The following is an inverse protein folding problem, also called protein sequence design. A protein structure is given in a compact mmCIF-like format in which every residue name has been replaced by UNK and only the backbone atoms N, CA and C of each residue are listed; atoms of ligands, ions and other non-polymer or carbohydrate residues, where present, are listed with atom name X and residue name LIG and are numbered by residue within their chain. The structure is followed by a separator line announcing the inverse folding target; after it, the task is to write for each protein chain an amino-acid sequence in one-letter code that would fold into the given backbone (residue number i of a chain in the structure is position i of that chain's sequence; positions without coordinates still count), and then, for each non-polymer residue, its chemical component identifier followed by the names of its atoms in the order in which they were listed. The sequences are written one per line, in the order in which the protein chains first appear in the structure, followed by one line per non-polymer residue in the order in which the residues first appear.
data_IF_045782516000
#
_entry.id   IF_045782516000
#
_cell.length_a   1.000
_cell.length_b   1.000
_cell.length_c   1.000
_cell.angle_alpha   90.00
_cell.angle_beta   90.00
_cell.angle_gamma   90.00
#
_symmetry.space_group_name_H-M   'P 1'
#
loop_
_entity.id
_entity.type
_entity.pdbx_description
1 polymer ?
#
# COMPACT_ATOMS: atom_id res chain seq x y z
N UNK A 1 -10.50 -0.32 9.21
CA UNK A 1 -10.36 -0.75 7.95
C UNK A 1 -9.64 0.45 7.45
N UNK A 2 -8.38 0.17 6.75
CA UNK A 2 -7.40 1.10 6.31
C UNK A 2 -8.30 2.63 5.03
N UNK A 3 -9.38 1.75 4.63
CA UNK A 3 -10.33 2.16 3.48
C UNK A 3 -11.03 3.59 4.13
N UNK A 4 -11.06 3.38 5.75
CA UNK A 4 -11.95 4.84 6.44
C UNK A 4 -10.98 6.50 5.79
N UNK A 5 -9.39 6.30 5.68
CA UNK A 5 -8.63 7.03 5.68
C UNK A 5 -8.81 7.38 4.06
N UNK A 6 -9.49 7.15 3.08
CA UNK A 6 -9.44 7.33 1.84
C UNK A 6 -10.35 8.89 1.16
N UNK A 7 -9.89 9.81 0.59
CA UNK A 7 -10.64 11.25 0.78
C UNK A 7 -11.79 10.56 0.16
N UNK A 8 -13.26 10.70 0.66
CA UNK A 8 -14.69 10.75 0.55
C UNK A 8 -15.03 11.85 0.13
N UNK A 9 -15.88 12.02 -0.92
CA UNK A 9 -16.21 12.70 -1.73
C UNK A 9 -16.66 14.30 -1.12
N UNK A 10 -16.25 14.62 0.15
CA UNK A 10 -16.74 15.82 0.44
C UNK A 10 -15.43 16.85 0.61
N UNK A 11 -15.74 17.97 -0.67
CA UNK A 11 -15.39 19.09 -0.59
C UNK A 11 -15.26 19.56 0.68
N UNK A 12 -14.50 19.43 1.93
CA UNK A 12 -13.65 20.21 2.48
C UNK A 12 -12.08 21.20 2.37
N UNK A 13 -12.30 22.35 2.94
CA UNK A 13 -10.92 23.16 1.89
C UNK A 13 -9.75 22.47 2.64
N UNK A 14 -8.81 22.00 1.43
CA UNK A 14 -7.84 21.16 1.57
C UNK A 14 -6.83 21.94 2.65
N UNK A 15 -6.36 21.57 3.92
CA UNK A 15 -5.26 21.33 4.89
C UNK A 15 -4.72 20.59 3.26
N UNK A 16 -3.82 21.10 2.58
CA UNK A 16 -2.48 20.31 2.02
C UNK A 16 -2.67 19.14 2.66
N UNK A 17 -3.15 17.66 2.63
CA UNK A 17 -2.97 16.87 3.28
C UNK A 17 -1.60 16.64 3.85
N UNK A 18 -1.07 16.85 4.65
CA UNK A 18 0.22 16.43 4.58
C UNK A 18 0.46 14.91 5.05
N UNK A 19 0.67 14.50 4.01
CA UNK A 19 1.21 12.90 3.55
C UNK A 19 2.73 12.96 4.25
N UNK A 20 2.45 12.08 5.07
CA UNK A 20 3.23 12.19 6.61
C UNK A 20 5.49 12.39 5.95
N UNK A 21 6.15 12.70 6.97
CA UNK A 21 7.57 12.99 6.98
C UNK A 21 8.11 11.70 6.28
N UNK A 22 9.06 11.61 5.39
CA UNK A 22 9.97 10.99 4.87
C UNK A 22 10.07 9.40 5.39
N UNK A 23 9.18 8.22 4.72
CA UNK A 23 9.04 6.59 4.79
C UNK A 23 11.04 6.69 5.61
N UNK A 24 10.78 6.24 6.92
CA UNK A 24 11.98 5.80 7.32
C UNK A 24 12.37 4.17 6.75
N UNK A 25 13.12 3.77 5.97
CA UNK A 25 13.83 2.86 5.64
C UNK A 25 14.48 2.08 6.72
N UNK A 26 14.59 2.22 7.48
CA UNK A 26 14.94 1.60 8.70
C UNK A 26 14.00 1.10 9.70
N UNK A 27 12.76 1.65 9.56
CA UNK A 27 11.67 1.38 10.63
C UNK A 27 10.15 0.58 9.79
N UNK A 28 10.76 -0.77 10.18
CA UNK A 28 9.63 -1.86 10.07
C UNK A 28 7.88 -0.98 10.01
N UNK A 29 7.13 -0.19 11.11
CA UNK A 29 6.40 0.39 11.10
C UNK A 29 6.39 1.31 10.22
N UNK A 30 7.24 2.07 9.86
CA UNK A 30 7.22 2.67 8.92
C UNK A 30 7.09 2.50 7.27
N UNK A 31 7.81 0.99 7.16
CA UNK A 31 7.81 0.28 5.88
C UNK A 31 5.77 0.07 6.34
N UNK A 32 5.34 -0.50 7.18
CA UNK A 32 4.34 -1.11 7.06
C UNK A 32 3.13 0.08 6.63
N UNK A 33 3.32 1.34 7.36
CA UNK A 33 2.42 2.34 6.72
C UNK A 33 2.25 2.83 5.31
N UNK A 34 3.64 2.68 4.88
CA UNK A 34 4.12 2.52 3.29
C UNK A 34 3.15 1.88 2.40
N UNK A 35 3.32 0.45 3.08
CA UNK A 35 2.72 -0.42 1.97
C UNK A 35 0.81 -0.69 2.30
N UNK A 36 0.50 -0.17 3.80
CA UNK A 36 -1.00 0.42 3.61
C UNK A 36 -1.34 1.33 3.29
N UNK A 37 -0.55 2.64 2.55
CA UNK A 37 -0.74 3.77 1.62
C UNK A 37 -1.05 2.95 0.53
N UNK A 38 -0.18 2.11 -0.15
CA UNK A 38 -0.54 1.90 -1.49
C UNK A 38 -1.10 1.00 -1.99
N UNK A 39 -1.76 -0.01 -0.53
CA UNK A 39 -2.72 -0.60 -0.77
C UNK A 39 -4.26 -0.15 -0.96
N UNK A 40 -4.19 1.33 -0.07
CA UNK A 40 -5.57 2.24 -0.12
C UNK A 40 -5.48 3.00 -1.27
N UNK A 41 -4.54 3.51 -2.01
CA UNK A 41 -4.52 4.07 -3.50
C UNK A 41 -4.40 3.43 -4.73
N UNK A 42 -4.20 1.64 -4.76
CA UNK A 42 -4.41 1.16 -5.38
C UNK A 42 -6.20 0.36 -5.90
N UNK A 43 -6.43 0.58 -3.90
CA UNK A 43 -8.01 0.23 -4.14
C UNK A 43 -8.68 1.35 -4.76
N UNK A 44 -8.35 2.61 -4.31
CA UNK A 44 -8.85 3.57 -4.59
C UNK A 44 -9.01 3.81 -6.30
N UNK A 45 -7.69 3.48 -7.12
CA UNK A 45 -7.87 3.54 -8.53
C UNK A 45 -8.83 2.36 -8.79
N UNK A 46 -9.05 1.11 -8.63
CA UNK A 46 -9.78 -0.09 -8.95
C UNK A 46 -11.47 0.89 -8.89
N UNK A 47 -11.53 1.23 -8.01
CA UNK A 47 -13.16 1.52 -7.44
C UNK A 47 -13.19 3.02 -8.48
N UNK A 48 -12.60 4.04 -8.77
CA UNK A 48 -12.79 4.98 -9.28
C UNK A 48 -12.91 4.34 -11.07
N UNK A 49 -11.91 3.42 -11.43
CA UNK A 49 -11.79 2.78 -12.26
C UNK A 49 -13.01 1.85 -12.90
N UNK A 50 -13.75 1.18 -12.28
CA UNK A 50 -14.90 0.46 -11.81
C UNK A 50 -15.97 1.06 -12.43
N UNK A 51 -16.23 2.73 -11.81
CA UNK A 51 -17.39 2.61 -11.13
C UNK A 51 -17.35 3.76 -12.45
N UNK A 52 -16.47 4.24 -13.22
CA UNK A 52 -16.30 4.56 -14.74
C UNK A 52 -17.16 4.18 -16.02
N UNK A 53 -16.76 2.88 -15.65
CA UNK A 53 -16.78 1.87 -17.00
C UNK A 53 -18.48 1.48 -16.20
N UNK A 54 -18.78 1.14 -14.97
CA UNK A 54 -20.33 1.09 -14.99
C UNK A 54 -20.84 2.35 -15.41
N UNK A 55 -20.73 3.61 -14.84
CA UNK A 55 -21.44 4.74 -15.62
C UNK A 55 -21.18 4.40 -17.20
N UNK A 56 -20.85 3.75 -17.80
CA UNK A 56 -20.37 4.60 -19.12
C UNK A 56 -21.05 3.03 -19.99
N UNK A 57 -21.33 1.88 -19.23
CA UNK A 57 -21.99 0.66 -19.21
C UNK A 57 -23.18 0.39 -18.76
N UNK A 58 -24.70 -0.89 -19.35
CA UNK A 58 -25.33 -0.89 -18.66
C UNK A 58 -25.22 -2.20 -17.97
N UNK A 59 -23.91 -2.67 -17.97
CA UNK A 59 -23.83 -4.30 -17.45
C UNK A 59 -22.61 -4.35 -16.67
N UNK A 60 -22.89 -4.61 -14.98
CA UNK A 60 -21.98 -4.51 -13.88
C UNK A 60 -20.78 -5.65 -14.71
N UNK A 61 -21.08 -6.87 -15.01
CA UNK A 61 -19.94 -8.08 -15.32
C UNK A 61 -18.87 -7.20 -16.43
N UNK A 62 -19.40 -6.85 -17.03
CA UNK A 62 -19.08 -6.21 -18.23
C UNK A 62 -17.52 -4.96 -17.77
N UNK A 63 -18.15 -4.45 -17.45
CA UNK A 63 -17.54 -3.04 -16.23
C UNK A 63 -16.20 -3.98 -15.38
N UNK A 64 -16.77 -5.06 -14.59
CA UNK A 64 -15.86 -5.86 -13.39
C UNK A 64 -14.59 -6.19 -14.87
N UNK A 65 -15.21 -6.96 -15.63
CA UNK A 65 -14.26 -7.79 -16.73
C UNK A 65 -13.06 -7.04 -17.05
N UNK A 66 -13.31 -5.51 -17.50
CA UNK A 66 -12.73 -4.28 -18.47
C UNK A 66 -11.93 -3.83 -17.56
N UNK A 67 -12.32 -3.76 -15.97
CA UNK A 67 -11.14 -3.23 -14.64
C UNK A 67 -10.56 -4.72 -14.11
N UNK A 68 -10.78 -5.77 -14.98
CA UNK A 68 -9.91 -6.68 -13.85
C UNK A 68 -8.93 -6.50 -13.53
N UNK A 69 -8.11 -6.40 -14.28
CA UNK A 69 -6.50 -5.75 -14.19
C UNK A 69 -6.45 -5.31 -13.17
N UNK A 70 -6.74 -4.21 -13.00
CA UNK A 70 -7.19 -3.24 -11.41
C UNK A 70 -7.10 -3.97 -10.24
N UNK A 71 -8.34 -4.50 -10.49
CA UNK A 71 -8.66 -5.37 -9.17
C UNK A 71 -8.23 -6.18 -8.69
N UNK A 72 -7.19 -6.84 -9.49
CA UNK A 72 -6.15 -8.45 -9.57
C UNK A 72 -5.10 -7.31 -8.64
N UNK A 73 -4.83 -5.59 -9.30
CA UNK A 73 -3.66 -5.26 -8.53
C UNK A 73 -3.77 -4.73 -7.52
N UNK A 74 -5.17 -4.45 -7.16
CA UNK A 74 -5.32 -3.74 -5.85
C UNK A 74 -5.71 -4.60 -4.68
N UNK A 75 -6.22 -6.34 -5.44
CA UNK A 75 -6.00 -7.14 -4.14
C UNK A 75 -4.46 -7.62 -3.66
N UNK A 76 -3.51 -7.40 -4.39
CA UNK A 76 -2.63 -8.06 -4.39
C UNK A 76 -1.16 -6.99 -3.57
N UNK A 77 -1.96 -6.06 -3.85
CA UNK A 77 -0.86 -4.52 -2.70
C UNK A 77 -1.85 -4.59 -1.57
N UNK A 78 -3.13 -4.94 -1.20
CA UNK A 78 -3.89 -5.49 0.01
C UNK A 78 -2.77 -6.65 0.75
N UNK A 79 -2.55 -7.57 -0.50
CA UNK A 79 -2.25 -9.33 0.47
C UNK A 79 -0.76 -8.73 0.74
N UNK A 80 0.08 -8.16 -0.07
CA UNK A 80 1.05 -7.79 0.48
C UNK A 80 1.78 -6.84 2.13
N UNK A 81 0.66 -5.56 1.74
CA UNK A 81 0.18 -5.09 3.03
C UNK A 81 -0.09 -5.83 4.10
N UNK A 82 -0.69 -6.86 4.21
CA UNK A 82 -1.12 -8.00 5.52
C UNK A 82 -0.25 -8.95 5.99
N UNK A 83 0.66 -9.19 4.61
CA UNK A 83 1.83 -9.97 4.44
C UNK A 83 3.05 -9.18 5.76
N UNK A 84 3.34 -8.05 4.53
CA UNK A 84 4.24 -7.38 5.76
C UNK A 84 3.91 -6.70 7.05
N UNK A 85 2.53 -5.92 7.18
CA UNK A 85 2.16 -6.18 9.00
C UNK A 85 1.54 -6.91 9.68
N UNK A 86 1.55 -8.69 9.54
CA UNK A 86 1.68 -9.54 10.31
C UNK A 86 2.76 -10.35 10.29
N UNK A 87 4.01 -9.88 9.47
CA UNK A 87 5.37 -10.39 10.01
C UNK A 87 5.89 -9.46 10.83
N UNK A 88 5.79 -8.07 10.43
CA UNK A 88 6.45 -6.78 11.98
C UNK A 88 5.51 -7.49 13.28
N UNK A 89 4.16 -7.38 13.30
CA UNK A 89 3.67 -7.36 14.09
C UNK A 89 4.06 -9.09 15.11
N UNK A 90 4.26 -10.00 14.27
CA UNK A 90 4.66 -11.26 14.82
C UNK A 90 6.27 -11.52 15.22
N UNK A 91 6.98 -11.01 14.92
CA UNK A 91 8.34 -10.33 14.67
C UNK A 91 8.85 -9.89 16.44
N UNK A 92 8.24 -9.26 17.10
CA UNK A 92 7.80 -8.36 17.66
C UNK A 92 7.74 -9.54 19.19
N UNK A 93 6.90 -10.88 18.93
CA UNK A 93 6.37 -11.56 19.96
C UNK A 93 6.98 -12.94 20.10
N UNK A 94 8.37 -12.13 19.89
CA UNK A 94 9.61 -13.33 19.71
C UNK A 94 9.89 -13.31 20.97
N UNK A 95 10.41 -13.96 21.74
CA UNK A 95 10.90 -14.18 23.26
C UNK A 95 12.74 -13.87 23.06
N UNK A 96 13.38 -15.26 21.96
CA UNK A 96 14.34 -15.37 22.17
C UNK A 96 14.93 -14.18 21.25
N UNK A 97 15.92 -13.59 21.78
CA UNK A 97 16.15 -12.42 21.29
C UNK A 97 17.58 -12.67 20.22
N UNK A 98 18.24 -13.52 19.46
CA UNK A 98 19.02 -14.00 18.66
C UNK A 98 18.10 -14.07 17.33
N UNK A 99 16.81 -14.86 17.39
CA UNK A 99 16.34 -15.46 16.47
C UNK A 99 15.43 -14.07 15.71
N UNK A 100 14.69 -13.44 17.38
CA UNK A 100 13.70 -12.12 16.89
C UNK A 100 14.99 -10.94 16.07
N UNK A 101 16.14 -11.07 16.20
CA UNK A 101 16.69 -9.94 15.42
C UNK A 101 17.16 -10.75 14.27
N UNK A 102 17.61 -11.67 14.06
CA UNK A 102 17.84 -12.52 12.17
C UNK A 102 15.79 -12.12 11.69
N UNK A 103 15.16 -12.34 11.91
CA UNK A 103 13.72 -12.00 11.94
C UNK A 103 13.14 -10.90 11.36
N UNK A 104 14.04 -10.06 12.38
CA UNK A 104 13.90 -8.58 12.47
C UNK A 104 14.10 -8.19 10.86
N UNK A 105 15.27 -8.72 10.58
CA UNK A 105 16.42 -8.48 9.30
C UNK A 105 15.51 -8.94 8.13
N UNK A 106 15.17 -9.82 8.25
CA UNK A 106 14.53 -10.59 7.08
C UNK A 106 13.20 -9.78 6.84
N UNK A 107 12.13 -9.31 7.85
CA UNK A 107 11.26 -8.37 7.28
C UNK A 107 11.48 -7.20 6.64
N UNK A 108 12.81 -6.36 7.61
CA UNK A 108 12.78 -5.60 6.81
C UNK A 108 13.76 -5.88 5.03
N UNK A 109 14.49 -6.98 4.92
CA UNK A 109 14.47 -7.24 3.49
C UNK A 109 13.33 -7.33 2.36
N UNK A 110 12.09 -8.55 3.56
CA UNK A 110 11.11 -8.49 2.53
C UNK A 110 10.30 -7.27 2.09
N UNK A 111 10.25 -6.45 2.84
CA UNK A 111 9.53 -4.98 2.97
C UNK A 111 9.94 -4.12 1.82
N UNK A 112 11.66 -3.92 1.85
CA UNK A 112 13.06 -2.97 0.96
C UNK A 112 12.80 -3.94 -0.39
N UNK A 113 12.79 -4.75 -0.53
CA UNK A 113 12.92 -6.04 -1.69
C UNK A 113 11.20 -5.82 -2.37
N UNK A 114 10.43 -5.53 -1.83
CA UNK A 114 8.99 -5.34 -2.54
C UNK A 114 8.66 -3.97 -2.70
N UNK A 115 9.31 -2.99 -1.90
CA UNK A 115 9.34 -1.43 -2.67
C UNK A 115 9.92 -1.13 -3.76
N UNK A 116 11.24 -2.05 -4.08
CA UNK A 116 12.06 -1.94 -5.20
C UNK A 116 11.14 -2.80 -6.40
N UNK A 117 10.37 -3.76 -6.18
CA UNK A 117 9.99 -4.85 -8.00
C UNK A 117 8.89 -4.34 -7.84
N UNK A 118 8.02 -2.91 -6.72
CA UNK A 118 6.89 -1.92 -6.92
C UNK A 118 7.11 -0.99 -6.99
N UNK A 119 8.22 -0.66 -7.49
CA UNK A 119 8.70 1.11 -7.10
C UNK A 119 7.46 2.65 -7.57
N UNK A 120 6.60 2.27 -8.88
CA UNK A 120 6.18 2.60 -9.81
C UNK A 120 4.83 2.72 -8.80
N UNK A 121 4.26 2.31 -8.16
CA UNK A 121 3.13 2.49 -7.45
C UNK A 121 3.74 3.40 -5.95
N UNK A 122 4.68 3.13 -5.56
CA UNK A 122 5.36 4.16 -4.40
C UNK A 122 5.34 5.46 -4.50
N UNK A 123 5.81 5.60 -5.94
CA UNK A 123 6.16 7.11 -6.77
C UNK A 123 4.65 7.39 -7.09
N UNK A 124 4.13 7.11 -7.93
CA UNK A 124 2.73 7.51 -8.32
C UNK A 124 1.56 7.56 -7.16
N UNK A 125 1.84 6.99 -6.18
CA UNK A 125 1.11 7.72 -5.07
C UNK A 125 1.63 9.01 -4.18
N UNK A 126 2.93 9.27 -4.37
CA UNK A 126 3.72 10.07 -3.71
C UNK A 126 3.89 9.54 -2.11
N UNK A 127 3.72 8.26 -2.20
CA UNK A 127 4.29 7.38 -0.97
C UNK A 127 5.85 8.09 0.00
N UNK A 128 6.37 7.71 -1.47
CA UNK A 128 7.79 7.62 -1.10
C UNK A 128 8.71 8.76 -2.39
N UNK A 129 9.63 9.13 -1.82
CA UNK A 129 10.48 10.09 -3.42
C UNK A 129 11.57 9.26 -4.30
N UNK A 130 11.88 9.30 -5.32
CA UNK A 130 12.93 8.63 -6.23
C UNK A 130 14.20 8.93 -5.14
N UNK A 131 14.54 9.69 -4.25
CA UNK A 131 15.74 9.26 -3.52
C UNK A 131 15.54 8.01 -2.31
N UNK A 132 14.89 7.72 -2.01
CA UNK A 132 13.94 6.84 -1.14
C UNK A 132 14.48 5.50 -1.63
N UNK A 133 13.86 5.52 -3.18
CA UNK A 133 13.96 4.40 -3.88
C UNK A 133 15.25 3.74 -4.35
N UNK A 134 15.80 4.70 -4.43
CA UNK A 134 17.27 4.40 -5.38
C UNK A 134 18.54 4.30 -4.15
N UNK A 135 17.87 3.92 -2.79
CA UNK A 135 19.37 4.06 -2.03
C UNK A 135 19.40 2.67 -1.00
#
# INVERSE_FOLDING_TARGET
SYLNDLPSQRIQPQQVAVWPTAVDLNSSDSLTEAYKLRAARLVEIAAKNLQNEVIRRKSKEVAWNLTSIDLVRASEAHCHYVAVKLFTEKVLQIQEKSIQAVLRRLCLLYSLFGISQNAGDFLQGSIMTESQITQ
#
